data_IF_069446869317
#
_entry.id   IF_069446869317
#
_cell.length_a   1.000
_cell.length_b   1.000
_cell.length_c   1.000
_cell.angle_alpha   90.00
_cell.angle_beta   90.00
_cell.angle_gamma   90.00
#
_symmetry.space_group_name_H-M   'P 1'
#
loop_
_entity.id
_entity.type
_entity.pdbx_description
1 polymer ?
#
# COMPACT_ATOMS: atom_id res chain seq x y z
N UNK A 1 62.20 15.61 30.56
CA UNK A 1 61.45 16.82 30.01
C UNK A 1 61.95 17.08 27.91
N UNK A 2 60.39 16.74 28.09
CA UNK A 2 60.13 17.13 26.35
C UNK A 2 59.91 16.02 25.77
N UNK A 3 58.84 14.89 25.84
CA UNK A 3 58.11 14.16 24.81
C UNK A 3 56.70 13.57 25.23
N UNK A 4 56.05 14.93 25.84
CA UNK A 4 54.59 14.44 25.62
C UNK A 4 53.81 15.95 24.37
N UNK A 5 52.87 15.30 23.54
CA UNK A 5 52.13 16.50 22.58
C UNK A 5 52.89 16.05 21.23
N UNK A 6 52.29 14.98 20.37
CA UNK A 6 51.83 15.71 19.27
C UNK A 6 50.85 14.57 18.54
N UNK A 7 49.91 14.42 19.13
CA UNK A 7 48.46 13.78 17.92
C UNK A 7 47.43 14.67 18.85
N UNK A 8 46.98 15.56 17.86
CA UNK A 8 45.47 15.69 17.50
C UNK A 8 45.05 15.90 16.62
N UNK A 9 45.38 15.48 15.18
CA UNK A 9 44.09 15.73 14.39
C UNK A 9 42.67 14.57 14.72
N UNK A 10 42.17 14.92 15.46
CA UNK A 10 41.09 14.91 16.11
C UNK A 10 40.34 16.71 15.23
N UNK A 11 40.17 16.34 14.04
CA UNK A 11 39.05 17.15 13.15
C UNK A 11 37.70 17.28 13.93
N UNK A 12 38.11 18.24 15.08
CA UNK A 12 36.84 18.48 15.74
C UNK A 12 35.50 19.18 14.61
N UNK A 13 34.87 17.83 14.27
CA UNK A 13 33.48 18.49 13.85
C UNK A 13 33.32 19.96 14.06
N UNK A 14 32.92 20.73 13.21
CA UNK A 14 32.06 22.10 13.37
C UNK A 14 30.79 21.59 13.52
N UNK A 15 29.62 21.68 14.51
CA UNK A 15 28.28 21.38 14.52
C UNK A 15 27.52 22.49 13.83
N UNK A 16 26.63 22.24 12.91
CA UNK A 16 25.92 23.15 12.55
C UNK A 16 24.08 22.90 12.91
N UNK A 17 23.47 23.70 13.14
CA UNK A 17 22.20 23.39 13.19
C UNK A 17 21.81 22.89 11.48
N UNK A 18 20.84 21.88 12.39
CA UNK A 18 20.35 20.50 11.21
C UNK A 18 20.92 19.31 11.10
N UNK A 19 22.52 19.31 11.49
CA UNK A 19 23.20 18.07 11.81
C UNK A 19 22.47 16.79 12.51
N UNK A 20 22.32 15.81 11.39
CA UNK A 20 22.30 14.43 12.29
C UNK A 20 23.40 13.92 12.53
N UNK A 21 23.58 13.38 13.61
CA UNK A 21 24.67 12.18 14.12
C UNK A 21 24.48 11.11 15.08
N UNK A 22 25.35 10.23 15.39
CA UNK A 22 25.35 9.05 16.08
C UNK A 22 25.88 9.67 17.69
N UNK A 23 24.99 9.65 18.68
CA UNK A 23 25.70 10.41 19.71
C UNK A 23 25.70 9.01 20.53
N UNK A 24 26.54 8.98 21.79
CA UNK A 24 26.60 7.45 22.81
C UNK A 24 26.16 8.42 23.71
N UNK A 25 25.28 7.48 24.56
CA UNK A 25 24.74 7.92 26.27
C UNK A 25 25.66 8.10 27.23
N UNK A 26 26.41 9.14 27.57
CA UNK A 26 27.25 8.90 28.66
C UNK A 26 26.60 9.56 29.77
N UNK A 27 25.35 9.78 30.14
CA UNK A 27 24.72 9.72 31.30
C UNK A 27 23.12 9.89 31.17
N UNK A 28 22.12 9.53 31.59
CA UNK A 28 21.10 9.28 31.70
C UNK A 28 20.14 9.69 32.90
N UNK A 29 19.94 11.03 33.41
CA UNK A 29 19.44 11.53 34.31
C UNK A 29 17.57 11.66 34.10
N UNK A 30 16.89 11.88 34.99
CA UNK A 30 15.80 11.74 35.10
C UNK A 30 14.76 13.40 33.87
N UNK A 31 15.59 14.33 34.43
CA UNK A 31 15.73 15.75 33.56
C UNK A 31 16.66 16.15 32.58
N UNK A 32 17.63 15.35 32.24
CA UNK A 32 18.40 15.65 31.32
C UNK A 32 19.26 14.08 30.68
N UNK A 33 19.60 13.95 29.18
CA UNK A 33 20.37 13.10 28.81
C UNK A 33 21.42 13.45 27.83
N UNK A 34 22.59 13.14 28.61
CA UNK A 34 23.91 13.36 28.22
C UNK A 34 25.00 12.40 27.11
N UNK A 35 24.81 13.01 25.54
CA UNK A 35 25.14 12.26 24.75
C UNK A 35 26.59 13.14 24.29
N UNK A 36 27.33 12.05 23.83
CA UNK A 36 28.34 12.36 23.00
C UNK A 36 28.14 12.06 21.77
N UNK A 37 28.31 13.63 21.27
CA UNK A 37 27.88 14.08 19.73
C UNK A 37 29.18 13.62 19.13
N UNK A 38 30.67 13.17 19.60
CA UNK A 38 31.41 12.90 18.58
C UNK A 38 32.36 14.79 18.26
N UNK A 39 31.63 15.61 18.68
CA UNK A 39 32.42 17.26 18.61
C UNK A 39 32.93 18.04 20.56
N UNK A 40 33.34 18.84 20.45
CA UNK A 40 33.96 19.45 21.71
C UNK A 40 32.97 19.87 22.45
N UNK A 41 31.84 19.56 22.35
CA UNK A 41 30.20 20.14 22.90
C UNK A 41 29.65 18.94 23.35
N UNK A 42 29.17 18.36 24.53
CA UNK A 42 28.72 17.38 24.81
C UNK A 42 26.91 17.99 24.50
N UNK A 43 26.14 16.97 24.11
CA UNK A 43 24.87 16.69 23.36
C UNK A 43 24.14 16.50 24.64
N UNK A 44 23.59 17.91 24.90
CA UNK A 44 22.16 18.01 26.02
C UNK A 44 20.57 17.09 25.15
N UNK A 45 19.74 16.63 25.45
CA UNK A 45 18.71 16.46 25.24
C UNK A 45 17.80 16.31 26.44
N UNK A 46 16.77 17.35 26.29
CA UNK A 46 15.79 17.52 26.90
C UNK A 46 14.90 16.42 27.51
N UNK A 47 14.56 16.03 28.82
CA UNK A 47 13.31 15.03 29.33
C UNK A 47 11.80 15.04 28.91
N UNK A 48 11.37 15.85 28.33
CA UNK A 48 10.31 16.46 27.50
C UNK A 48 10.20 15.33 26.31
N UNK A 49 11.50 15.10 25.89
CA UNK A 49 11.61 13.85 24.62
C UNK A 49 11.48 12.62 25.14
N UNK A 50 12.52 12.66 25.80
CA UNK A 50 12.32 11.54 27.16
C UNK A 50 10.85 10.90 27.26
N UNK A 51 10.35 11.79 27.75
CA UNK A 51 8.83 11.01 28.29
C UNK A 51 7.98 11.13 26.86
N UNK A 52 8.19 11.44 25.46
CA UNK A 52 7.43 10.50 24.29
C UNK A 52 7.52 9.24 23.75
N UNK A 53 8.76 8.79 24.15
CA UNK A 53 9.31 7.12 23.54
C UNK A 53 8.02 6.31 24.70
N UNK A 54 7.98 4.83 23.93
CA UNK A 54 7.03 3.81 24.24
C UNK A 54 7.86 3.37 25.51
N UNK A 55 7.13 2.38 26.01
CA UNK A 55 7.62 1.89 27.53
C UNK A 55 8.47 1.11 27.22
N UNK A 56 9.26 0.08 26.13
CA UNK A 56 9.81 -0.65 25.85
C UNK A 56 11.27 -0.12 25.46
N UNK A 57 11.17 1.46 24.87
CA UNK A 57 12.27 2.08 24.69
C UNK A 57 12.96 2.85 25.60
N UNK A 58 12.09 3.28 26.79
CA UNK A 58 12.47 3.61 27.84
C UNK A 58 13.34 2.96 28.81
N UNK A 59 13.10 1.47 28.21
CA UNK A 59 13.84 -0.06 29.11
C UNK A 59 14.92 -0.06 28.48
N UNK A 60 15.35 -0.27 26.93
CA UNK A 60 16.40 -0.46 26.22
C UNK A 60 17.28 1.05 26.05
N UNK A 61 17.81 2.22 26.83
CA UNK A 61 17.98 2.98 26.91
C UNK A 61 19.36 2.86 27.63
N UNK A 62 20.79 2.07 28.04
CA UNK A 62 21.29 2.18 28.74
C UNK A 62 22.58 3.26 28.62
N UNK A 63 23.44 3.67 29.40
CA UNK A 63 24.44 4.33 29.59
C UNK A 63 25.50 3.10 28.43
N UNK A 64 26.17 3.41 27.24
CA UNK A 64 27.22 3.38 26.39
C UNK A 64 25.85 3.21 24.69
N UNK A 65 24.90 3.16 24.74
CA UNK A 65 23.80 3.10 23.75
C UNK A 65 24.36 3.92 22.08
N UNK A 66 24.23 3.66 21.81
CA UNK A 66 24.31 4.33 20.35
C UNK A 66 22.77 5.11 20.04
N UNK A 67 22.85 6.48 20.34
CA UNK A 67 21.38 6.45 19.38
C UNK A 67 21.75 7.79 18.69
N UNK A 68 21.00 8.20 17.29
CA UNK A 68 20.66 9.30 16.54
C UNK A 68 20.16 10.11 17.73
N UNK A 69 20.76 11.42 17.06
CA UNK A 69 20.56 12.86 17.41
C UNK A 69 20.77 13.92 16.34
N UNK A 70 19.81 15.25 16.95
CA UNK A 70 19.69 16.37 15.41
C UNK A 70 20.19 17.16 16.70
N UNK A 71 21.01 18.29 15.93
CA UNK A 71 21.40 19.57 16.34
C UNK A 71 20.67 20.30 15.99
N UNK A 72 19.97 21.03 17.44
CA UNK A 72 19.07 21.84 17.47
C UNK A 72 19.52 23.33 18.06
N UNK A 73 20.87 22.93 18.45
CA UNK A 73 21.47 24.06 18.40
C UNK A 73 22.59 23.83 19.00
N UNK A 74 23.93 24.26 18.13
CA UNK A 74 25.34 24.36 18.45
C UNK A 74 26.12 24.14 19.55
N UNK A 75 25.57 25.25 20.37
CA UNK A 75 26.20 25.86 21.44
C UNK A 75 25.15 26.53 22.16
N UNK A 76 24.61 26.28 23.82
CA UNK A 76 24.26 26.59 24.29
C UNK A 76 24.51 28.01 25.47
N UNK A 77 23.98 28.89 26.71
CA UNK A 77 24.97 29.44 27.02
C UNK A 77 25.86 28.75 28.44
N UNK A 78 25.76 27.56 28.51
CA UNK A 78 26.63 26.72 29.00
C UNK A 78 27.82 25.75 28.18
N UNK A 79 27.62 26.13 26.96
CA UNK A 79 28.20 25.59 25.94
C UNK A 79 28.05 23.96 25.65
N UNK A 80 27.01 23.69 25.97
CA UNK A 80 26.52 22.34 25.44
C UNK A 80 26.06 22.50 23.93
N UNK A 81 25.80 21.49 23.29
CA UNK A 81 24.98 21.58 21.83
C UNK A 81 23.26 20.60 22.73
N UNK A 82 22.48 21.80 21.92
CA UNK A 82 20.80 20.81 22.47
C UNK A 82 20.53 20.05 21.48
N UNK A 83 20.54 19.30 21.50
CA UNK A 83 20.02 17.86 20.88
C UNK A 83 18.49 16.98 20.45
N UNK A 84 18.36 16.63 20.20
CA UNK A 84 16.82 16.19 19.66
C UNK A 84 17.01 14.82 19.25
N UNK A 85 16.70 13.74 19.79
CA UNK A 85 15.82 12.41 19.58
C UNK A 85 14.84 12.74 18.93
N UNK A 86 13.48 12.80 18.85
CA UNK A 86 12.39 13.00 18.33
C UNK A 86 12.76 13.73 16.68
N UNK A 87 13.38 14.43 16.80
CA UNK A 87 13.54 15.53 15.29
C UNK A 87 14.42 14.35 14.73
N UNK A 88 15.77 13.60 15.20
CA UNK A 88 16.57 12.81 14.15
C UNK A 88 15.53 11.86 14.09
N UNK A 89 15.05 10.87 14.70
CA UNK A 89 13.61 10.34 14.30
C UNK A 89 12.80 10.34 12.94
N UNK A 90 12.53 11.86 13.23
CA UNK A 90 11.29 12.18 12.04
C UNK A 90 12.19 12.16 11.18
N UNK A 91 13.81 13.09 10.94
CA UNK A 91 14.18 13.18 9.99
C UNK A 91 14.49 11.90 9.20
N UNK A 92 14.77 10.80 10.04
CA UNK A 92 15.80 9.48 8.98
C UNK A 92 13.76 9.05 8.52
N UNK A 93 13.12 9.26 9.17
CA UNK A 93 11.65 8.45 8.63
C UNK A 93 11.32 9.30 7.65
N UNK A 94 11.48 11.08 7.22
CA UNK A 94 11.56 11.64 5.60
C UNK A 94 12.30 11.15 4.67
N UNK A 95 13.87 10.86 4.88
CA UNK A 95 14.63 9.91 4.28
C UNK A 95 14.30 8.68 3.37
N UNK A 96 13.48 8.08 4.37
CA UNK A 96 13.34 6.79 3.94
C UNK A 96 12.09 6.91 3.49
N UNK A 97 10.86 7.67 3.32
CA UNK A 97 9.63 8.07 2.89
C UNK A 97 10.03 8.94 1.38
N UNK A 98 10.96 9.70 1.40
CA UNK A 98 11.38 10.30 -0.06
C UNK A 98 11.75 8.72 -1.14
N UNK A 99 12.94 7.91 -0.14
CA UNK A 99 13.27 6.55 -0.81
C UNK A 99 11.79 5.81 -1.21
N UNK A 100 11.29 5.65 -0.84
CA UNK A 100 10.18 4.51 -0.95
C UNK A 100 9.17 5.51 -1.86
N UNK A 101 9.17 6.89 -1.71
CA UNK A 101 8.57 7.68 -3.06
C UNK A 101 9.12 7.38 -4.34
N UNK A 102 10.42 7.53 -4.41
CA UNK A 102 11.10 7.47 -5.32
C UNK A 102 11.26 6.27 -6.22
N UNK A 103 11.31 5.69 -5.35
CA UNK A 103 11.03 3.72 -5.10
C UNK A 103 9.68 3.44 -5.89
N UNK A 104 8.73 4.47 -6.26
CA UNK A 104 7.19 3.74 -5.89
C UNK A 104 6.61 2.58 -5.34
N UNK A 105 7.28 2.49 -4.08
CA UNK A 105 6.74 1.50 -3.07
C UNK A 105 5.73 1.60 -2.35
N UNK A 106 4.64 0.82 -2.06
CA UNK A 106 3.86 0.53 -1.08
C UNK A 106 4.10 0.48 0.04
N UNK A 107 3.69 1.26 1.37
CA UNK A 107 3.98 1.41 2.57
C UNK A 107 2.71 0.82 3.23
N UNK A 108 2.93 0.23 4.47
CA UNK A 108 1.81 -0.01 5.40
C UNK A 108 1.75 0.90 6.80
N UNK A 109 0.13 2.07 6.95
CA UNK A 109 0.30 2.62 7.71
C UNK A 109 -1.25 2.31 8.50
N UNK A 110 -0.78 2.62 10.08
CA UNK A 110 -2.18 2.77 10.43
C UNK A 110 -3.07 3.91 10.43
N UNK A 111 -4.12 3.50 10.33
CA UNK A 111 -5.59 4.76 10.74
C UNK A 111 -5.17 5.17 12.37
N UNK A 112 -4.70 6.32 12.44
CA UNK A 112 -4.79 6.85 13.75
C UNK A 112 -6.24 7.52 14.12
N UNK A 113 -6.81 8.66 13.13
CA UNK A 113 -7.99 9.28 13.28
C UNK A 113 -8.65 9.56 11.56
N UNK A 114 -9.24 10.00 11.54
CA UNK A 114 -10.03 10.54 10.51
C UNK A 114 -10.70 12.01 10.41
N UNK A 115 -10.98 12.68 9.45
CA UNK A 115 -11.97 14.06 9.44
C UNK A 115 -12.91 13.76 8.16
N UNK A 116 -13.31 15.01 8.04
CA UNK A 116 -14.49 14.87 6.92
C UNK A 116 -14.07 15.04 5.56
N UNK A 117 -12.69 15.08 5.31
CA UNK A 117 -11.93 15.28 4.43
C UNK A 117 -11.12 13.86 3.49
N UNK A 118 -11.03 12.56 4.73
CA UNK A 118 -10.25 11.66 4.70
C UNK A 118 -9.58 11.11 5.92
N UNK A 119 -8.56 10.22 5.89
CA UNK A 119 -8.60 9.42 7.25
C UNK A 119 -6.73 10.11 7.08
N UNK A 120 -6.53 9.81 8.88
CA UNK A 120 -5.68 10.55 9.31
C UNK A 120 -4.40 8.79 9.51
N UNK A 121 -3.27 9.27 9.03
CA UNK A 121 -2.33 7.50 9.14
C UNK A 121 -1.09 7.94 9.80
N UNK A 122 -0.76 7.28 10.83
CA UNK A 122 0.88 7.63 11.11
C UNK A 122 2.03 6.33 10.31
N UNK A 123 3.04 6.88 9.96
CA UNK A 123 3.75 6.21 9.33
C UNK A 123 5.40 6.60 9.82
N UNK A 124 5.83 5.48 10.69
CA UNK A 124 7.39 6.29 11.32
C UNK A 124 7.73 7.58 12.20
N UNK A 125 6.11 7.83 12.78
CA UNK A 125 6.32 9.42 13.77
C UNK A 125 5.57 10.32 12.89
N UNK A 126 5.57 10.29 11.22
CA UNK A 126 5.24 11.78 10.22
C UNK A 126 3.59 10.96 10.00
N UNK A 127 3.18 12.25 10.46
CA UNK A 127 1.42 12.31 9.87
C UNK A 127 1.20 12.23 8.31
N UNK A 128 0.66 11.20 8.13
CA UNK A 128 -0.38 11.62 6.43
C UNK A 128 -1.70 11.19 6.52
N UNK A 129 -1.69 11.75 5.30
CA UNK A 129 -3.39 11.92 5.14
C UNK A 129 -3.79 11.44 3.89
N UNK A 130 -4.60 10.63 3.82
CA UNK A 130 -5.30 9.82 2.63
C UNK A 130 -6.96 10.64 2.00
N UNK A 131 -6.36 11.21 1.25
CA UNK A 131 -8.09 11.30 0.83
C UNK A 131 -9.00 10.83 0.74
N UNK A 132 -10.10 11.00 1.14
CA UNK A 132 -11.82 10.35 1.20
C UNK A 132 -11.99 9.29 -0.37
N UNK A 133 -11.85 10.25 -0.71
CA UNK A 133 -11.96 9.70 -2.71
C UNK A 133 -10.83 8.72 -3.37
N UNK A 134 -9.74 8.51 -2.48
CA UNK A 134 -8.52 7.66 -2.70
C UNK A 134 -8.54 6.56 -1.44
N UNK A 135 -9.51 5.97 -0.70
CA UNK A 135 -9.93 5.00 -0.26
C UNK A 135 -10.61 4.20 -1.00
N UNK A 136 -10.48 2.78 -1.68
CA UNK A 136 -11.30 1.93 -2.18
C UNK A 136 -12.39 1.58 -1.39
N UNK A 137 -12.52 1.25 -0.54
CA UNK A 137 -13.45 0.90 0.65
C UNK A 137 -14.60 1.89 0.21
N UNK A 138 -14.66 3.31 0.43
CA UNK A 138 -15.70 4.01 0.25
C UNK A 138 -15.89 4.20 -1.10
N UNK A 139 -17.40 3.36 -1.35
CA UNK A 139 -18.59 3.51 -2.03
C UNK A 139 -19.01 4.74 -1.95
N UNK A 140 -19.58 5.38 -3.38
CA UNK A 140 -20.05 6.45 -3.20
C UNK A 140 -21.40 6.65 -2.61
N UNK A 141 -22.26 7.38 -1.85
CA UNK A 141 -23.09 7.26 -0.50
C UNK A 141 -23.41 8.51 -0.08
N UNK A 142 -24.05 8.79 0.91
CA UNK A 142 -24.15 9.73 1.63
C UNK A 142 -23.44 9.69 2.50
N UNK A 143 -23.42 11.37 3.46
CA UNK A 143 -22.18 11.56 3.95
C UNK A 143 -22.14 10.50 5.60
N UNK A 144 -23.18 10.19 5.85
CA UNK A 144 -23.91 9.19 7.45
C UNK A 144 -22.80 7.94 6.61
N UNK A 145 -22.56 7.48 5.44
CA UNK A 145 -22.44 6.43 5.62
C UNK A 145 -20.74 6.28 5.35
N UNK A 146 -20.19 7.55 4.60
CA UNK A 146 -18.70 7.59 4.30
C UNK A 146 -18.33 7.49 6.06
N UNK A 147 -19.13 8.14 6.80
CA UNK A 147 -18.83 8.48 8.18
C UNK A 147 -18.20 7.03 9.22
N UNK A 148 -19.33 5.89 8.77
CA UNK A 148 -19.21 4.83 9.08
C UNK A 148 -18.59 3.75 8.47
N UNK A 149 -17.99 4.25 7.17
CA UNK A 149 -16.80 3.60 6.95
C UNK A 149 -15.74 4.31 7.11
N UNK A 150 -15.59 5.09 7.27
CA UNK A 150 -14.27 5.42 8.33
C UNK A 150 -13.99 5.41 9.33
N UNK A 151 -15.27 4.89 10.06
CA UNK A 151 -14.79 4.88 11.45
C UNK A 151 -14.68 3.23 12.15
N UNK A 152 -15.11 2.31 10.49
CA UNK A 152 -14.14 0.98 10.94
C UNK A 152 -13.01 0.93 10.48
N UNK A 153 -12.62 1.61 9.70
CA UNK A 153 -10.84 1.58 8.94
C UNK A 153 -9.67 1.91 10.10
N UNK A 154 -10.99 3.06 11.43
CA UNK A 154 -9.23 3.48 12.42
C UNK A 154 -8.73 1.92 13.51
N UNK A 155 -7.39 2.20 13.65
CA UNK A 155 -6.78 0.79 13.97
C UNK A 155 -6.24 -0.14 12.53
N UNK A 156 -6.86 0.15 11.81
CA UNK A 156 -6.65 -0.90 10.37
C UNK A 156 -4.94 -0.39 9.88
N UNK A 157 -4.62 -1.37 9.41
CA UNK A 157 -3.25 -1.06 9.03
C UNK A 157 -3.73 -1.01 6.97
N UNK A 158 -3.21 0.28 6.69
CA UNK A 158 -3.69 0.11 5.52
C UNK A 158 -2.08 0.05 4.30
N UNK A 159 -2.38 -0.06 3.32
CA UNK A 159 -1.19 -0.06 2.43
C UNK A 159 -1.57 0.82 1.66
N UNK A 160 -0.44 2.17 1.25
CA UNK A 160 -0.56 2.89 0.71
C UNK A 160 0.50 4.00 0.23
N UNK A 161 0.33 4.07 -0.82
CA UNK A 161 1.57 5.00 -1.61
C UNK A 161 1.45 6.27 -1.39
N UNK A 162 2.87 6.48 -1.53
CA UNK A 162 3.18 8.46 -1.32
C UNK A 162 2.88 8.77 -2.59
N UNK A 163 1.50 9.92 -2.14
CA UNK A 163 1.74 10.60 -3.73
C UNK A 163 2.60 11.98 -3.56
N UNK A 164 2.54 12.53 -2.61
CA UNK A 164 3.03 14.14 -2.03
C UNK A 164 3.59 14.22 -0.73
N UNK A 165 5.26 14.85 -0.97
CA UNK A 165 5.54 15.07 0.32
C UNK A 165 6.12 16.22 0.45
N UNK A 166 5.29 16.90 1.75
CA UNK A 166 5.05 18.13 1.97
C UNK A 166 5.45 18.56 3.63
N UNK A 167 7.64 18.83 3.42
CA UNK A 167 8.42 18.33 4.55
C UNK A 167 7.59 19.71 5.61
N UNK A 168 7.12 21.05 4.81
CA UNK A 168 7.67 22.34 5.90
C UNK A 168 5.91 21.95 6.44
N UNK A 169 5.03 21.52 5.82
CA UNK A 169 3.59 21.34 6.84
C UNK A 169 3.81 19.90 7.59
N UNK A 170 4.90 18.94 7.39
CA UNK A 170 5.01 17.76 8.19
C UNK A 170 3.67 16.91 7.59
N UNK A 171 3.36 16.84 6.09
CA UNK A 171 2.13 16.30 5.86
C UNK A 171 2.29 15.67 4.91
N UNK A 172 2.43 14.11 4.64
CA UNK A 172 2.67 13.86 3.25
C UNK A 172 1.01 12.91 2.85
N UNK A 173 0.66 13.36 1.28
CA UNK A 173 -0.51 12.47 1.00
C UNK A 173 -0.44 11.55 0.42
N UNK A 174 -1.35 10.48 0.79
CA UNK A 174 -1.17 9.22 0.76
C UNK A 174 -2.66 9.00 -0.64
N UNK A 175 -2.51 7.77 -1.26
CA UNK A 175 -3.06 7.01 -1.72
C UNK A 175 -3.21 5.47 -1.83
N UNK A 176 -4.26 5.21 -1.09
CA UNK A 176 -4.66 3.43 -1.43
C UNK A 176 -5.44 2.78 -2.42
N UNK A 177 -5.67 3.56 -3.63
CA UNK A 177 -6.06 3.13 -4.94
C UNK A 177 -4.66 2.76 -5.57
N UNK A 178 -3.80 3.79 -5.50
CA UNK A 178 -2.94 3.47 -6.21
C UNK A 178 -2.07 2.03 -6.29
N UNK A 179 -1.83 1.78 -4.34
CA UNK A 179 -1.16 0.59 -3.93
C UNK A 179 -1.62 -0.54 -4.19
N UNK A 180 -3.51 -0.58 -3.92
CA UNK A 180 -3.67 -1.72 -4.87
C UNK A 180 -3.56 -1.87 -6.48
N UNK A 181 -3.56 -1.14 -7.25
CA UNK A 181 -3.67 -1.18 -8.97
C UNK A 181 -2.15 -1.98 -8.95
N UNK A 182 -1.01 -1.06 -8.46
CA UNK A 182 0.45 -2.00 -8.63
C UNK A 182 0.52 -3.53 -7.89
N UNK A 183 -0.41 -3.65 -6.65
CA UNK A 183 -0.54 -5.33 -6.37
C UNK A 183 -1.30 -5.98 -7.45
N UNK A 184 -2.64 -5.75 -8.00
CA UNK A 184 -3.30 -6.16 -8.99
C UNK A 184 -2.11 -6.35 -10.09
N UNK A 185 -1.71 -5.19 -10.76
CA UNK A 185 -1.32 -5.26 -11.60
C UNK A 185 0.47 -6.50 -11.86
N UNK A 186 0.91 -6.55 -10.86
CA UNK A 186 1.93 -7.52 -10.32
C UNK A 186 1.50 -8.99 -10.18
N UNK A 187 0.44 -9.29 -9.61
CA UNK A 187 -0.71 -10.46 -9.36
C UNK A 187 -0.93 -10.67 -11.21
N UNK A 188 -1.57 -9.67 -11.71
CA UNK A 188 -1.65 -10.01 -12.96
C UNK A 188 -1.10 -10.27 -14.07
N UNK A 189 0.18 -10.16 -13.82
CA UNK A 189 1.59 -10.15 -14.33
C UNK A 189 1.63 -11.73 -14.47
N UNK A 190 1.72 -11.81 -12.82
CA UNK A 190 2.45 -13.94 -12.86
C UNK A 190 1.22 -14.66 -13.38
N UNK A 191 -0.64 -14.17 -13.04
CA UNK A 191 -1.35 -14.91 -13.40
C UNK A 191 -1.28 -15.17 -15.11
N UNK A 192 -0.64 -13.98 -15.91
CA UNK A 192 -0.85 -13.97 -16.97
C UNK A 192 -0.19 -14.71 -18.12
N UNK A 193 1.41 -14.76 -16.94
CA UNK A 193 2.69 -15.68 -17.09
C UNK A 193 2.19 -17.30 -16.79
N UNK A 194 1.69 -17.56 -16.10
CA UNK A 194 0.85 -19.40 -15.77
C UNK A 194 0.03 -19.23 -16.50
N UNK A 195 -0.98 -19.03 -16.21
CA UNK A 195 -1.98 -19.29 -16.98
C UNK A 195 -2.17 -19.66 -18.47
N UNK A 196 -2.52 -21.26 -19.01
CA UNK A 196 -2.51 -21.28 -20.23
C UNK A 196 -4.09 -21.30 -21.04
N UNK A 197 -3.69 -20.86 -21.90
CA UNK A 197 -4.71 -21.37 -23.38
C UNK A 197 -5.45 -22.02 -23.17
N UNK A 198 -6.82 -22.65 -23.19
CA UNK A 198 -7.57 -23.38 -23.06
C UNK A 198 -8.01 -23.89 -21.29
N UNK A 199 -7.27 -23.71 -20.21
CA UNK A 199 -7.64 -23.27 -19.26
C UNK A 199 -9.19 -23.37 -18.62
N UNK A 200 -10.35 -23.98 -17.85
CA UNK A 200 -11.33 -23.55 -17.36
C UNK A 200 -11.11 -22.55 -16.04
N UNK A 201 -11.72 -21.45 -15.48
CA UNK A 201 -11.35 -21.03 -14.38
C UNK A 201 -12.29 -20.20 -13.56
N UNK A 202 -12.85 -20.27 -12.31
CA UNK A 202 -14.20 -19.43 -11.78
C UNK A 202 -13.52 -18.36 -11.89
N UNK A 203 -14.58 -16.79 -12.24
CA UNK A 203 -14.14 -15.84 -12.36
C UNK A 203 -14.98 -15.39 -11.93
N UNK A 204 -15.00 -13.91 -11.30
CA UNK A 204 -16.26 -13.05 -10.64
C UNK A 204 -16.35 -11.60 -11.61
N UNK A 205 -17.70 -11.44 -12.01
CA UNK A 205 -18.05 -10.47 -12.87
C UNK A 205 -17.53 -9.08 -12.41
N UNK A 206 -17.00 -8.30 -12.79
CA UNK A 206 -16.19 -7.16 -12.00
C UNK A 206 -17.41 -5.75 -12.33
N UNK A 207 -17.57 -5.52 -13.91
CA UNK A 207 -18.33 -4.77 -14.74
C UNK A 207 -19.01 -5.52 -16.07
N UNK A 208 -20.45 -4.71 -16.75
CA UNK A 208 -21.03 -4.88 -17.44
C UNK A 208 -21.08 -4.15 -18.55
N UNK A 209 -20.97 -4.39 -19.87
CA UNK A 209 -20.74 -3.00 -20.49
C UNK A 209 -22.37 -3.58 -22.01
N UNK A 210 -22.35 -2.63 -22.64
CA UNK A 210 -23.07 -2.86 -23.86
C UNK A 210 -22.66 -4.55 -24.77
N UNK A 211 -21.35 -4.54 -25.04
CA UNK A 211 -20.81 -4.67 -26.21
C UNK A 211 -20.10 -6.39 -24.88
N UNK A 212 -20.13 -6.66 -24.20
CA UNK A 212 -19.81 -7.72 -23.21
C UNK A 212 -19.57 -7.44 -21.84
N UNK A 213 -18.83 -8.50 -21.00
CA UNK A 213 -18.51 -8.31 -19.89
C UNK A 213 -17.12 -8.91 -18.78
N UNK A 214 -16.80 -7.67 -17.99
CA UNK A 214 -15.44 -8.09 -17.33
C UNK A 214 -15.57 -8.29 -16.35
N UNK A 215 -14.97 -9.94 -16.39
CA UNK A 215 -14.43 -11.09 -15.17
C UNK A 215 -13.07 -11.00 -14.65
N UNK A 216 -12.87 -10.50 -13.21
CA UNK A 216 -12.12 -10.93 -12.30
C UNK A 216 -11.70 -12.65 -12.30
N UNK A 217 -10.69 -13.11 -12.85
CA UNK A 217 -10.26 -14.70 -12.66
C UNK A 217 -9.62 -14.78 -11.65
N UNK A 218 -9.11 -13.77 -10.45
CA UNK A 218 -8.69 -14.03 -9.52
C UNK A 218 -7.07 -13.55 -9.77
N UNK A 219 -7.27 -12.27 -10.15
CA UNK A 219 -6.54 -11.14 -10.36
C UNK A 219 -6.01 -10.54 -11.98
N UNK A 220 -6.83 -11.14 -12.88
CA UNK A 220 -6.85 -10.59 -13.60
C UNK A 220 -8.25 -10.62 -14.26
N UNK A 221 -7.93 -9.27 -15.27
CA UNK A 221 -9.49 -8.95 -16.14
C UNK A 221 -9.32 -9.66 -17.26
N UNK A 222 -10.70 -10.50 -17.20
CA UNK A 222 -10.90 -11.02 -18.73
C UNK A 222 -12.42 -10.34 -19.79
N UNK A 223 -11.70 -10.08 -20.52
CA UNK A 223 -13.50 -9.68 -21.56
C UNK A 223 -14.00 -10.98 -21.89
N UNK A 224 -15.04 -11.31 -21.77
CA UNK A 224 -16.27 -11.62 -22.31
C UNK A 224 -16.94 -10.92 -23.40
N UNK A 225 -16.77 -11.11 -24.72
CA UNK A 225 -17.56 -10.94 -26.24
C UNK A 225 -19.43 -11.28 -25.57
N UNK A 226 -19.87 -10.31 -26.04
CA UNK A 226 -21.29 -10.60 -25.98
C UNK A 226 -21.79 -12.16 -26.70
N UNK A 227 -21.20 -12.65 -27.66
CA UNK A 227 -20.99 -13.79 -29.05
C UNK A 227 -20.54 -15.14 -27.87
N UNK A 228 -20.27 -14.66 -26.59
CA UNK A 228 -19.43 -15.69 -26.00
C UNK A 228 -20.13 -15.81 -24.80
N UNK A 229 -20.62 -15.10 -24.53
CA UNK A 229 -21.82 -15.09 -22.90
C UNK A 229 -22.86 -16.33 -22.71
N UNK A 230 -23.68 -16.79 -24.52
CA UNK A 230 -24.51 -17.70 -24.29
C UNK A 230 -24.46 -18.54 -25.46
N UNK A 231 -24.88 -19.56 -25.23
CA UNK A 231 -25.82 -20.01 -27.11
C UNK A 231 -26.81 -19.38 -27.65
N UNK A 232 -27.43 -18.85 -27.34
CA UNK A 232 -28.97 -18.30 -27.25
C UNK A 232 -28.92 -16.85 -27.34
N UNK A 233 -29.22 -16.09 -28.12
CA UNK A 233 -29.06 -14.27 -29.23
C UNK A 233 -29.61 -13.84 -27.44
N UNK A 234 -28.43 -13.27 -26.71
CA UNK A 234 -29.04 -12.10 -25.93
C UNK A 234 -28.20 -10.83 -26.42
N UNK A 235 -29.67 -10.00 -26.22
CA UNK A 235 -29.86 -8.46 -26.12
C UNK A 235 -29.09 -7.67 -25.63
N UNK A 236 -29.16 -7.97 -23.97
CA UNK A 236 -27.96 -7.36 -23.23
C UNK A 236 -27.54 -8.12 -22.31
N UNK A 237 -26.18 -8.21 -22.14
CA UNK A 237 -25.16 -9.10 -21.05
C UNK A 237 -25.70 -9.00 -19.54
N UNK A 238 -26.65 -8.07 -19.05
CA UNK A 238 -27.29 -7.36 -17.59
C UNK A 238 -28.48 -8.97 -17.75
N UNK A 239 -29.02 -9.16 -18.73
CA UNK A 239 -30.36 -10.88 -18.35
C UNK A 239 -29.69 -11.55 -18.05
N UNK A 240 -27.91 -12.09 -18.37
CA UNK A 240 -27.77 -13.16 -18.22
C UNK A 240 -26.61 -13.14 -16.90
N UNK A 241 -26.18 -12.06 -16.57
CA UNK A 241 -24.83 -11.91 -15.82
C UNK A 241 -25.96 -10.65 -14.54
N UNK A 242 -24.87 -10.93 -13.31
CA UNK A 242 -25.07 -9.94 -12.32
C UNK A 242 -23.92 -9.15 -11.73
N UNK A 243 -23.75 -8.10 -12.29
CA UNK A 243 -21.89 -7.42 -11.43
C UNK A 243 -21.66 -8.68 -9.73
N UNK A 244 -20.90 -8.73 -9.75
CA UNK A 244 -20.52 -9.59 -8.78
C UNK A 244 -20.95 -11.23 -8.71
N UNK A 245 -21.25 -11.55 -10.01
CA UNK A 245 -21.51 -12.79 -9.57
C UNK A 245 -20.58 -13.92 -10.45
N UNK A 246 -20.01 -15.00 -9.75
CA UNK A 246 -19.46 -16.25 -9.88
C UNK A 246 -19.86 -16.63 -11.20
N UNK A 247 -18.97 -16.77 -12.21
CA UNK A 247 -18.95 -17.82 -13.05
C UNK A 247 -17.75 -18.52 -13.97
N UNK A 248 -18.21 -19.90 -14.38
CA UNK A 248 -17.09 -20.44 -14.57
C UNK A 248 -16.59 -20.00 -16.66
N UNK A 249 -15.64 -19.50 -17.04
CA UNK A 249 -15.07 -18.94 -18.17
C UNK A 249 -13.59 -19.73 -18.45
N UNK A 250 -14.16 -20.08 -19.66
CA UNK A 250 -12.83 -20.88 -20.48
C UNK A 250 -12.01 -19.98 -21.21
N UNK A 251 -10.62 -19.73 -21.39
CA UNK A 251 -9.83 -19.28 -21.33
C UNK A 251 -9.44 -19.39 -23.58
N UNK A 252 -10.13 -17.89 -23.96
CA UNK A 252 -9.93 -18.17 -25.74
C UNK A 252 -8.54 -17.72 -25.94
N UNK A 253 -7.89 -16.78 -25.47
CA UNK A 253 -6.43 -16.31 -25.43
C UNK A 253 -5.99 -15.42 -25.20
N UNK A 254 -4.63 -14.96 -24.82
CA UNK A 254 -3.79 -14.41 -23.82
C UNK A 254 -3.42 -12.95 -24.39
N UNK A 255 -3.58 -11.53 -24.40
CA UNK A 255 -2.75 -10.66 -24.90
C UNK A 255 -1.94 -10.15 -23.88
N UNK A 256 -0.84 -10.60 -24.03
CA UNK A 256 0.22 -9.94 -22.61
C UNK A 256 0.91 -8.34 -23.00
N UNK A 257 0.37 -8.10 -24.37
CA UNK A 257 0.54 -6.60 -24.45
C UNK A 257 -0.49 -5.46 -23.95
N UNK A 258 -1.83 -6.26 -23.92
CA UNK A 258 -2.55 -5.17 -23.36
C UNK A 258 -2.87 -5.77 -21.73
N UNK A 259 -2.47 -6.60 -21.41
CA UNK A 259 -2.62 -7.61 -20.41
C UNK A 259 -4.64 -7.71 -20.18
N UNK A 260 -4.57 -8.25 -21.03
CA UNK A 260 -6.61 -8.19 -21.72
C UNK A 260 -6.26 -9.59 -21.83
N UNK A 261 -7.55 -10.66 -21.38
CA UNK A 261 -7.56 -11.91 -21.56
C UNK A 261 -8.99 -12.17 -22.34
N UNK A 262 -9.16 -12.57 -23.45
CA UNK A 262 -10.28 -13.55 -24.11
C UNK A 262 -10.79 -14.44 -23.02
N UNK A 263 -12.37 -14.08 -22.88
CA UNK A 263 -12.64 -15.33 -21.80
C UNK A 263 -14.02 -16.06 -22.76
N UNK A 264 -14.88 -16.96 -22.55
CA UNK A 264 -15.99 -17.64 -23.08
C UNK A 264 -16.54 -18.24 -21.86
N UNK A 265 -17.63 -17.81 -21.87
CA UNK A 265 -18.88 -19.11 -20.80
C UNK A 265 -19.41 -19.83 -21.69
N UNK A 266 -19.40 -19.43 -22.90
CA UNK A 266 -20.24 -20.72 -23.98
C UNK A 266 -19.72 -21.54 -23.77
N UNK A 267 -18.28 -22.29 -24.10
CA UNK A 267 -17.28 -23.14 -23.60
C UNK A 267 -17.02 -24.10 -22.92
N UNK A 268 -17.72 -23.82 -21.48
CA UNK A 268 -18.03 -24.19 -20.22
C UNK A 268 -19.39 -24.63 -20.22
N UNK A 269 -20.16 -24.43 -21.08
CA UNK A 269 -21.47 -25.15 -21.35
C UNK A 269 -21.58 -26.05 -22.11
N UNK A 270 -22.65 -27.25 -21.33
CA UNK A 270 -22.36 -28.44 -22.32
C UNK A 270 -22.92 -28.21 -23.99
N UNK A 271 -22.16 -28.52 -24.68
CA UNK A 271 -22.49 -29.08 -26.02
C UNK A 271 -24.36 -29.39 -26.32
N UNK A 272 -25.09 -29.11 -26.61
CA UNK A 272 -26.69 -29.17 -26.11
C UNK A 272 -26.90 -30.47 -27.79
N UNK A 273 -25.81 -30.85 -28.46
CA UNK A 273 -25.64 -31.65 -29.66
C UNK A 273 -24.88 -33.02 -29.46
N UNK A 274 -24.06 -32.73 -28.09
CA UNK A 274 -23.52 -34.20 -27.47
C UNK A 274 -24.80 -34.85 -27.00
N UNK A 275 -25.79 -34.38 -26.74
CA UNK A 275 -26.59 -34.88 -25.60
C UNK A 275 -27.80 -35.80 -26.84
N UNK A 276 -27.50 -34.82 -27.84
CA UNK A 276 -28.60 -35.70 -29.35
C UNK A 276 -27.84 -36.40 -29.77
N UNK A 277 -26.53 -36.52 -29.71
CA UNK A 277 -25.93 -37.97 -31.10
C UNK A 277 -26.36 -38.98 -29.95
N UNK A 278 -26.43 -38.61 -28.81
CA UNK A 278 -27.06 -39.96 -27.52
C UNK A 278 -28.14 -40.39 -27.68
N UNK A 279 -28.68 -39.60 -27.89
CA UNK A 279 -30.35 -39.94 -27.99
C UNK A 279 -31.59 -40.18 -28.94
N UNK A 280 -30.17 -39.52 -30.47
CA UNK A 280 -30.88 -39.98 -31.27
C UNK A 280 -30.12 -40.76 -32.63
N UNK A 281 -31.04 -42.04 -33.10
CA UNK A 281 -30.43 -42.83 -33.93
C UNK A 281 -30.44 -42.53 -35.23
N UNK A 282 -29.92 -42.54 -36.29
CA UNK A 282 -30.09 -41.99 -37.78
C UNK A 282 -31.07 -43.02 -38.08
N UNK A 283 -32.34 -42.20 -38.36
CA UNK A 283 -33.49 -43.12 -38.93
C UNK A 283 -34.62 -43.30 -37.71
N UNK A 284 -34.42 -42.47 -36.51
CA UNK A 284 -35.64 -42.24 -35.74
C UNK A 284 -36.56 -42.02 -35.82
N UNK A 285 -37.85 -42.35 -35.84
CA UNK A 285 -39.36 -41.31 -36.07
C UNK A 285 -39.55 -40.35 -35.13
N UNK A 286 -39.12 -38.98 -34.74
CA UNK A 286 -39.33 -37.98 -33.49
C UNK A 286 -40.55 -36.83 -33.63
N UNK A 287 -40.99 -36.95 -32.60
CA UNK A 287 -42.33 -36.31 -32.54
C UNK A 287 -42.05 -34.49 -32.43
N UNK A 288 -41.89 -33.61 -32.96
CA UNK A 288 -41.35 -32.45 -32.69
C UNK A 288 -42.54 -31.30 -32.44
N UNK A 289 -43.15 -30.53 -31.86
CA UNK A 289 -43.92 -29.37 -32.29
C UNK A 289 -43.78 -28.49 -33.07
N UNK A 290 -43.81 -28.25 -34.22
CA UNK A 290 -43.59 -27.14 -35.01
C UNK A 290 -43.68 -25.64 -35.03
N UNK A 291 -42.97 -24.93 -34.26
CA UNK A 291 -43.29 -23.75 -33.92
C UNK A 291 -42.88 -22.52 -34.77
N UNK A 292 -43.42 -21.27 -35.42
CA UNK A 292 -43.60 -20.62 -35.95
C UNK A 292 -42.82 -19.49 -36.39
#
# INVERSE_FOLDING_TARGET
>A
MEQFLSDPSHDYKSLKYGDVMDGVIMHVDREELLVDIGSKSEGVVPAREYSSLSQEEKQGLNIGDTVLVFVVQPENQEGHAVVSIDRARQEKSWRRLQELFEANQVIEAEVTNYNKGGLLVNLDGVRGFVPASQVSEIRGGDEASKQADMARLIGTSLPLKVIEINRHRNRLILSERQAVQERRDVMKERLIEELKEGEVRKGRVSSICDFGAFVDIGGADGLVHLSELSWSRVRHPSEVLRVGQEVDVHVLGINPQEKKIALSIKRTQAEPWSRVATNYEVGQLVRATVTQ
#
